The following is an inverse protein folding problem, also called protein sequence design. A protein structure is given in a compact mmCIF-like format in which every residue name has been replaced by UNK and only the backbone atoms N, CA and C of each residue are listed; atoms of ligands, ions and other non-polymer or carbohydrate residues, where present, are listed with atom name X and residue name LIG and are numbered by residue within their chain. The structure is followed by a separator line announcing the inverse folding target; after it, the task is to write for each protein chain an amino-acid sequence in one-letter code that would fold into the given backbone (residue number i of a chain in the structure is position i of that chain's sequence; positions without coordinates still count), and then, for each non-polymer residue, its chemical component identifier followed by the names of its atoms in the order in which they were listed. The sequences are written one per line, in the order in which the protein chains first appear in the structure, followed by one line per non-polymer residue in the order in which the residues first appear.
data_IF_001559319548
#
_entry.id   IF_001559319548
#
_cell.length_a   1.000
_cell.length_b   1.000
_cell.length_c   1.000
_cell.angle_alpha   90.00
_cell.angle_beta   90.00
_cell.angle_gamma   90.00
#
_symmetry.space_group_name_H-M   'P 1'
#
loop_
_entity.id
_entity.type
_entity.pdbx_description
1 polymer ?
#
# COMPACT_ATOMS: atom_id res chain seq x y z
N UNK A 1 -61.01 33.94 -44.10
CA UNK A 1 -59.22 32.89 -44.12
C UNK A 1 -58.26 34.29 -43.72
N UNK A 2 -56.95 34.00 -43.84
CA UNK A 2 -56.40 32.51 -42.70
C UNK A 2 -55.12 32.97 -42.59
N UNK A 3 -55.12 32.77 -41.33
CA UNK A 3 -53.41 32.63 -40.30
C UNK A 3 -52.48 33.49 -41.30
N UNK A 4 -51.20 34.15 -40.77
CA UNK A 4 -50.43 33.86 -39.37
C UNK A 4 -49.67 34.87 -38.60
N UNK A 5 -49.99 34.25 -37.22
CA UNK A 5 -48.62 35.10 -36.83
C UNK A 5 -47.50 34.17 -36.07
N UNK A 6 -46.59 35.31 -36.97
CA UNK A 6 -45.05 34.59 -36.43
C UNK A 6 -44.22 35.08 -35.33
N UNK A 7 -44.30 33.91 -34.55
CA UNK A 7 -43.81 34.30 -32.63
C UNK A 7 -42.54 33.69 -32.97
N UNK A 8 -41.41 34.60 -32.99
CA UNK A 8 -40.11 34.58 -32.27
C UNK A 8 -40.00 34.14 -31.31
N UNK A 9 -39.95 32.72 -30.90
CA UNK A 9 -39.09 31.87 -29.51
C UNK A 9 -37.40 32.45 -29.85
N UNK A 10 -37.25 32.60 -28.81
CA UNK A 10 -35.40 33.22 -28.56
C UNK A 10 -35.47 32.25 -27.61
N UNK A 11 -35.06 31.35 -28.16
CA UNK A 11 -34.29 30.06 -27.20
C UNK A 11 -33.06 30.30 -26.82
N UNK A 12 -32.58 30.74 -25.75
CA UNK A 12 -31.66 30.79 -24.99
C UNK A 12 -30.80 29.91 -24.54
N UNK A 13 -29.53 29.56 -25.36
CA UNK A 13 -29.08 28.04 -25.15
C UNK A 13 -27.36 28.41 -23.88
N UNK A 14 -27.89 28.50 -22.61
CA UNK A 14 -26.70 28.38 -22.10
C UNK A 14 -25.94 27.14 -22.01
N UNK A 15 -24.52 27.12 -22.89
CA UNK A 15 -24.05 25.99 -22.76
C UNK A 15 -23.04 25.80 -21.42
N UNK A 16 -23.73 25.49 -20.28
CA UNK A 16 -22.75 24.71 -19.17
C UNK A 16 -21.59 24.11 -20.14
N UNK A 17 -20.49 24.97 -20.25
CA UNK A 17 -19.72 24.15 -20.89
C UNK A 17 -19.02 23.42 -19.30
N UNK A 18 -18.42 22.14 -19.30
CA UNK A 18 -17.87 21.57 -18.70
C UNK A 18 -15.90 22.26 -18.56
N UNK A 19 -16.36 22.93 -17.24
CA UNK A 19 -14.77 23.18 -17.23
C UNK A 19 -13.53 21.94 -17.18
N UNK A 20 -12.79 22.04 -18.51
CA UNK A 20 -11.79 21.44 -18.30
C UNK A 20 -10.60 21.55 -17.52
N UNK A 21 -10.73 20.84 -15.83
CA UNK A 21 -9.89 20.90 -15.08
C UNK A 21 -8.76 20.07 -16.09
N UNK A 22 -7.92 21.11 -16.43
CA UNK A 22 -6.53 20.70 -16.96
C UNK A 22 -6.34 20.14 -15.79
N UNK A 23 -5.60 18.77 -15.87
CA UNK A 23 -4.54 18.38 -14.61
C UNK A 23 -3.19 19.25 -14.92
N UNK A 24 -3.11 20.02 -14.16
CA UNK A 24 -1.84 20.87 -14.14
C UNK A 24 -0.56 19.88 -13.25
N UNK A 25 -0.20 19.64 -14.78
CA UNK A 25 1.15 18.56 -14.36
C UNK A 25 2.27 19.46 -13.78
N UNK A 26 2.76 18.85 -12.40
CA UNK A 26 3.68 19.56 -11.97
C UNK A 26 5.36 19.10 -12.65
N UNK A 27 5.25 20.50 -12.91
CA UNK A 27 6.51 20.01 -14.18
C UNK A 27 8.02 20.27 -13.16
N UNK A 28 8.22 20.21 -12.03
CA UNK A 28 9.37 19.78 -11.59
C UNK A 28 9.48 18.25 -11.22
N UNK A 29 9.90 17.20 -12.94
CA UNK A 29 10.11 15.76 -12.72
C UNK A 29 11.78 16.13 -13.12
N UNK A 30 11.71 15.56 -11.37
CA UNK A 30 13.40 14.96 -11.09
C UNK A 30 13.53 13.98 -11.96
N UNK A 31 14.77 14.14 -12.55
CA UNK A 31 15.25 12.63 -13.69
C UNK A 31 16.48 12.29 -12.67
N UNK A 32 16.56 11.15 -12.67
CA UNK A 32 17.73 9.63 -12.33
C UNK A 32 18.80 10.15 -13.06
N UNK A 33 19.83 10.55 -11.94
CA UNK A 33 21.11 9.83 -12.80
C UNK A 33 21.83 8.28 -12.07
N UNK A 34 21.99 7.36 -12.82
CA UNK A 34 22.55 6.37 -12.60
C UNK A 34 24.22 5.91 -11.94
N UNK A 35 23.94 5.63 -10.70
CA UNK A 35 25.22 5.84 -9.82
C UNK A 35 25.47 4.14 -8.89
N UNK A 36 26.09 3.61 -8.70
CA UNK A 36 26.44 2.62 -8.07
C UNK A 36 24.90 1.75 -7.86
N UNK A 37 24.56 1.39 -8.99
CA UNK A 37 23.57 0.27 -9.08
C UNK A 37 22.29 0.52 -9.04
N UNK A 38 22.38 2.48 -8.19
CA UNK A 38 20.75 2.83 -7.67
C UNK A 38 20.04 4.10 -8.92
N UNK A 39 19.43 4.41 -8.81
CA UNK A 39 18.71 5.42 -9.52
C UNK A 39 18.81 6.88 -7.99
N UNK A 40 19.56 7.86 -8.62
CA UNK A 40 19.81 9.12 -7.87
C UNK A 40 19.39 10.12 -8.02
N UNK A 41 18.21 10.93 -7.21
CA UNK A 41 17.44 12.17 -7.90
C UNK A 41 17.96 13.01 -6.71
N UNK A 42 18.68 14.17 -7.34
CA UNK A 42 18.64 15.15 -6.80
C UNK A 42 17.95 16.25 -6.25
N UNK A 43 17.62 16.49 -4.89
CA UNK A 43 16.65 17.12 -4.25
C UNK A 43 16.74 18.51 -3.75
N UNK A 44 16.45 19.70 -3.71
CA UNK A 44 16.23 20.72 -4.11
C UNK A 44 14.73 21.29 -3.76
N UNK A 45 14.18 21.27 -2.39
CA UNK A 45 13.48 21.29 -2.11
C UNK A 45 12.85 22.91 -0.91
N UNK A 46 11.78 23.93 -1.19
CA UNK A 46 11.66 24.28 0.18
C UNK A 46 11.26 24.53 1.20
N UNK A 47 10.90 25.06 2.33
CA UNK A 47 10.03 24.15 3.39
C UNK A 47 8.38 24.36 2.68
N UNK A 48 7.84 23.49 3.17
CA UNK A 48 6.24 23.38 3.03
C UNK A 48 5.73 23.02 1.62
N UNK A 49 6.93 22.26 0.91
CA UNK A 49 6.81 22.46 -0.35
C UNK A 49 6.82 21.00 -0.60
N UNK A 50 6.97 20.55 -1.86
CA UNK A 50 6.80 18.74 -2.32
C UNK A 50 7.54 18.80 -3.77
N UNK A 51 7.95 17.47 -4.04
CA UNK A 51 8.72 17.00 -5.13
C UNK A 51 8.61 15.41 -5.54
N UNK A 52 8.25 14.93 -6.55
CA UNK A 52 7.66 13.81 -6.72
C UNK A 52 8.78 13.14 -8.41
N UNK A 53 8.77 11.93 -7.68
CA UNK A 53 9.61 11.61 -9.01
C UNK A 53 8.94 9.92 -9.31
N UNK A 54 9.53 9.72 -10.40
CA UNK A 54 9.13 7.80 -10.92
C UNK A 54 10.00 7.00 -11.14
N UNK A 55 10.56 6.27 -10.57
CA UNK A 55 11.43 5.65 -10.08
C UNK A 55 10.90 4.15 -11.11
N UNK A 56 12.06 3.79 -11.61
CA UNK A 56 12.56 2.57 -12.47
C UNK A 56 13.14 1.21 -12.31
N UNK A 57 13.58 1.41 -11.48
CA UNK A 57 14.77 0.73 -10.59
C UNK A 57 14.14 -0.11 -9.60
N UNK A 58 13.25 0.10 -8.74
CA UNK A 58 12.01 -0.76 -8.08
C UNK A 58 10.93 -0.64 -8.97
N UNK A 59 10.84 -1.73 -9.87
CA UNK A 59 9.25 -1.90 -10.61
C UNK A 59 8.18 -1.92 -9.52
N UNK A 60 8.65 -2.21 -8.48
CA UNK A 60 6.83 -1.80 -7.47
C UNK A 60 6.54 -0.35 -7.04
N UNK A 61 7.82 0.33 -6.79
CA UNK A 61 7.55 1.66 -6.68
C UNK A 61 7.00 2.25 -8.04
N UNK A 62 5.39 2.68 -8.45
CA UNK A 62 5.76 3.95 -9.14
C UNK A 62 5.82 5.15 -9.39
N UNK A 63 5.42 5.98 -8.02
CA UNK A 63 5.90 7.08 -7.98
C UNK A 63 6.23 7.68 -6.21
N UNK A 64 6.76 7.95 -5.80
CA UNK A 64 7.66 8.88 -4.66
C UNK A 64 7.21 10.41 -4.54
N UNK A 65 6.51 11.03 -3.46
CA UNK A 65 6.15 12.43 -3.00
C UNK A 65 6.94 12.60 -1.79
N UNK A 66 7.74 13.33 -1.91
CA UNK A 66 8.37 13.78 -0.59
C UNK A 66 8.10 15.29 -0.08
N UNK A 67 7.38 15.67 1.13
CA UNK A 67 7.47 16.75 1.45
C UNK A 67 7.85 17.55 2.13
N UNK A 68 8.41 18.28 2.23
CA UNK A 68 9.22 19.15 2.98
C UNK A 68 8.69 19.78 4.49
N UNK A 69 9.30 19.33 5.49
CA UNK A 69 9.17 20.19 6.90
C UNK A 69 9.83 21.69 7.19
N UNK A 70 11.10 21.28 6.90
CA UNK A 70 12.12 22.43 5.84
C UNK A 70 12.64 22.82 5.26
N UNK A 71 13.49 23.85 4.63
CA UNK A 71 14.34 23.08 3.17
C UNK A 71 15.27 21.93 3.05
N UNK A 72 15.24 21.64 2.33
CA UNK A 72 15.85 20.00 1.79
C UNK A 72 16.88 20.23 0.42
N UNK A 73 18.30 19.54 1.27
CA UNK A 73 18.86 19.84 -0.13
C UNK A 73 19.70 18.65 -0.09
N UNK A 74 20.29 17.62 -1.14
CA UNK A 74 20.66 16.52 -0.73
C UNK A 74 20.14 15.26 -1.71
N UNK A 75 20.48 14.43 -1.86
CA UNK A 75 19.98 13.44 -3.27
C UNK A 75 19.43 11.57 -2.23
N UNK A 76 18.35 11.63 -2.92
CA UNK A 76 17.25 10.19 -2.96
C UNK A 76 18.63 9.36 -3.79
N UNK A 77 18.68 7.99 -2.93
CA UNK A 77 19.51 7.13 -3.87
C UNK A 77 18.27 5.67 -3.72
N UNK A 78 17.68 5.28 -4.76
CA UNK A 78 16.82 4.18 -5.05
C UNK A 78 17.55 2.73 -5.56
N UNK A 79 17.69 1.40 -4.76
CA UNK A 79 17.95 0.12 -5.15
C UNK A 79 17.13 -0.58 -4.80
N UNK A 80 17.15 -1.40 -6.23
CA UNK A 80 16.43 -2.50 -5.98
C UNK A 80 17.48 -3.75 -5.45
N UNK A 81 16.56 -4.32 -4.44
CA UNK A 81 17.41 -5.53 -3.77
C UNK A 81 17.16 -6.73 -4.30
N UNK A 82 18.22 -7.79 -4.35
CA UNK A 82 18.17 -9.06 -4.70
C UNK A 82 17.22 -9.66 -3.54
N UNK A 83 17.18 -9.70 -2.35
CA UNK A 83 16.73 -10.15 -1.11
C UNK A 83 16.74 -9.87 -0.07
N UNK A 84 16.05 -10.02 0.78
CA UNK A 84 15.80 -9.45 2.23
C UNK A 84 17.02 -8.88 2.68
N UNK A 85 17.27 -7.74 3.08
CA UNK A 85 18.18 -6.92 3.53
C UNK A 85 18.58 -7.44 4.99
N UNK A 86 17.05 -7.66 5.72
CA UNK A 86 17.65 -7.74 7.18
C UNK A 86 16.56 -9.25 7.46
N UNK A 87 17.82 -10.15 7.24
CA UNK A 87 18.02 -11.62 7.13
C UNK A 87 17.76 -12.27 8.74
N UNK A 88 17.99 -11.68 9.64
CA UNK A 88 17.48 -11.52 11.18
C UNK A 88 16.01 -11.26 11.47
N UNK A 89 15.20 -10.46 10.87
CA UNK A 89 14.12 -10.22 11.31
C UNK A 89 12.72 -10.95 10.95
N UNK A 90 11.57 -11.14 11.25
CA UNK A 90 10.54 -12.13 10.39
C UNK A 90 10.95 -11.73 9.27
N UNK A 91 10.02 -12.99 8.25
CA UNK A 91 10.04 -12.80 6.70
C UNK A 91 8.66 -12.41 6.71
N UNK A 92 8.88 -11.35 5.39
CA UNK A 92 7.35 -11.39 4.67
C UNK A 92 7.13 -12.01 4.10
N UNK A 93 5.93 -12.53 4.24
CA UNK A 93 5.04 -13.36 3.01
C UNK A 93 5.24 -13.07 1.80
N UNK A 94 5.38 -13.94 0.85
CA UNK A 94 5.27 -13.64 -0.44
C UNK A 94 5.92 -12.14 -0.87
N UNK A 95 7.41 -12.17 -0.94
CA UNK A 95 7.45 -10.63 -1.14
C UNK A 95 7.57 -10.61 -2.40
N UNK A 96 6.93 -9.52 -3.11
CA UNK A 96 7.10 -8.85 -4.67
C UNK A 96 8.41 -7.89 -4.80
N UNK A 97 8.95 -7.63 -3.81
CA UNK A 97 9.74 -6.46 -4.26
C UNK A 97 11.06 -6.04 -3.28
N UNK A 98 11.79 -6.13 -2.73
CA UNK A 98 12.75 -5.57 -1.93
C UNK A 98 13.38 -4.05 -2.60
N UNK A 99 13.60 -3.07 -1.69
CA UNK A 99 14.32 -1.94 -2.21
C UNK A 99 14.93 -1.11 -0.70
N UNK A 100 16.02 -0.44 -1.42
CA UNK A 100 16.93 0.24 -0.40
C UNK A 100 16.66 1.85 -0.74
N UNK A 101 16.11 2.94 0.02
CA UNK A 101 15.72 4.15 -0.15
C UNK A 101 16.88 4.68 0.97
N UNK A 102 17.62 5.70 0.24
CA UNK A 102 18.41 5.67 1.18
C UNK A 102 18.47 7.82 0.99
N UNK A 103 19.19 8.34 1.76
CA UNK A 103 19.14 9.66 2.18
C UNK A 103 21.05 9.90 1.79
N UNK A 104 21.53 10.83 1.08
CA UNK A 104 22.37 10.86 1.91
C UNK A 104 22.67 12.59 1.47
N UNK A 105 22.89 13.80 2.70
CA UNK A 105 22.69 15.29 2.88
C UNK A 105 21.52 15.47 3.37
N UNK A 106 20.32 14.58 3.51
CA UNK A 106 18.91 14.80 3.88
C UNK A 106 19.05 14.71 5.31
N UNK A 107 18.27 15.03 6.22
CA UNK A 107 18.10 14.85 7.67
C UNK A 107 16.62 14.36 7.49
N UNK A 108 16.49 13.05 8.12
CA UNK A 108 14.46 12.89 8.03
C UNK A 108 13.92 13.67 8.74
N UNK A 109 14.54 14.39 9.70
CA UNK A 109 13.81 15.25 10.69
C UNK A 109 13.16 16.40 9.63
N UNK A 110 13.61 16.55 8.47
CA UNK A 110 13.38 17.74 7.54
C UNK A 110 12.31 17.61 6.77
N UNK A 111 11.87 16.04 6.62
CA UNK A 111 10.91 15.81 6.09
C UNK A 111 9.67 15.57 6.60
N UNK A 112 8.57 16.05 5.86
CA UNK A 112 7.48 16.29 6.87
C UNK A 112 6.48 14.73 6.58
N UNK A 113 6.67 14.06 5.22
CA UNK A 113 5.80 12.90 4.54
C UNK A 113 6.38 12.29 3.86
N UNK A 114 6.26 11.07 3.81
CA UNK A 114 6.86 10.16 2.21
C UNK A 114 5.78 9.39 1.66
N UNK A 115 4.88 9.68 0.97
CA UNK A 115 4.16 8.83 -0.11
C UNK A 115 4.43 7.92 -1.46
N UNK A 116 4.42 6.99 -1.25
CA UNK A 116 4.63 5.88 -2.13
C UNK A 116 3.32 5.51 -2.78
N UNK A 117 3.45 5.76 -4.39
CA UNK A 117 2.19 4.93 -5.27
C UNK A 117 2.92 3.68 -5.30
N UNK A 118 2.03 2.42 -5.20
CA UNK A 118 3.23 0.98 -5.58
C UNK A 118 1.54 0.74 -6.54
N UNK A 119 3.03 -0.21 -7.50
CA UNK A 119 2.12 -1.09 -8.92
C UNK A 119 2.38 -2.60 -8.44
N UNK A 120 1.59 -3.22 -8.80
CA UNK A 120 1.85 -4.84 -8.55
C UNK A 120 1.13 -5.55 -9.51
N UNK A 121 2.08 -6.65 -10.51
CA UNK A 121 1.86 -7.50 -11.62
C UNK A 121 0.50 -8.41 -11.50
N UNK A 122 -0.24 -8.40 -11.96
CA UNK A 122 -1.78 -8.96 -11.86
C UNK A 122 -1.35 -10.66 -11.72
N UNK A 123 -0.08 -10.43 -12.84
CA UNK A 123 -0.14 -12.36 -12.71
C UNK A 123 0.88 -12.84 -11.58
N UNK A 124 1.43 -11.93 -10.92
CA UNK A 124 2.13 -12.47 -9.46
C UNK A 124 1.45 -12.83 -8.87
N UNK A 125 0.04 -11.51 -8.31
CA UNK A 125 -1.07 -12.32 -7.62
C UNK A 125 -1.72 -13.49 -8.13
N UNK A 126 -1.90 -13.62 -8.95
CA UNK A 126 -2.28 -14.59 -9.42
C UNK A 126 -1.07 -16.13 -9.53
N UNK A 127 -0.30 -15.87 -9.01
CA UNK A 127 0.68 -16.96 -9.20
C UNK A 127 0.82 -17.63 -7.93
N UNK A 128 1.09 -16.51 -7.00
CA UNK A 128 1.15 -16.55 -5.56
C UNK A 128 -0.51 -16.73 -4.64
N UNK A 129 -1.83 -16.83 -5.49
CA UNK A 129 -3.10 -17.05 -5.20
C UNK A 129 -3.44 -15.74 -4.47
N UNK A 130 -3.26 -14.56 -4.24
CA UNK A 130 -3.36 -13.15 -4.01
C UNK A 130 -4.56 -12.41 -4.60
N UNK A 131 -5.41 -12.33 -3.52
CA UNK A 131 -5.62 -11.24 -4.25
C UNK A 131 -5.67 -9.85 -3.91
N UNK A 132 -6.00 -8.99 -4.40
CA UNK A 132 -5.82 -7.51 -4.44
C UNK A 132 -5.42 -7.00 -3.60
N UNK A 133 -6.38 -7.32 -2.18
CA UNK A 133 -6.92 -6.36 -0.86
C UNK A 133 -5.83 -7.37 0.04
N UNK A 134 -4.63 -8.16 -0.59
CA UNK A 134 -3.84 -9.16 0.56
C UNK A 134 -2.32 -8.19 -0.44
N UNK A 135 -1.97 -7.42 -0.08
CA UNK A 135 -0.36 -6.33 -0.67
C UNK A 135 -1.03 -5.08 0.46
N UNK A 136 0.54 -4.58 0.81
CA UNK A 136 0.91 -4.35 1.76
C UNK A 136 2.45 -3.60 1.64
N UNK A 137 2.87 -2.09 1.78
CA UNK A 137 4.01 -1.72 1.99
C UNK A 137 4.68 -2.14 2.94
N UNK A 138 5.49 -2.60 2.98
CA UNK A 138 6.30 -2.71 5.05
C UNK A 138 7.61 -1.98 4.74
N UNK A 139 7.71 -1.52 5.72
CA UNK A 139 9.12 -0.60 6.12
C UNK A 139 9.68 -1.43 6.98
N UNK A 140 11.46 -1.19 7.10
CA UNK A 140 11.90 -1.85 8.42
C UNK A 140 12.30 -0.70 9.31
N UNK A 141 12.15 -0.93 10.73
CA UNK A 141 12.20 -0.06 11.55
C UNK A 141 13.88 -0.55 12.40
N UNK A 142 14.99 0.16 12.23
CA UNK A 142 15.96 -0.49 12.67
C UNK A 142 15.93 -0.73 14.24
N UNK A 143 15.40 0.08 14.56
CA UNK A 143 15.26 0.00 15.97
C UNK A 143 14.87 -1.59 16.95
N UNK A 144 13.59 -1.59 16.18
CA UNK A 144 12.68 -2.85 16.86
C UNK A 144 13.13 -4.32 16.02
N UNK A 145 14.70 -3.58 15.06
CA UNK A 145 14.76 -5.14 14.01
C UNK A 145 13.53 -5.74 13.43
N UNK A 146 12.51 -5.17 13.03
CA UNK A 146 11.09 -5.58 12.53
C UNK A 146 10.99 -4.97 11.35
N UNK A 147 10.26 -5.62 10.58
CA UNK A 147 9.42 -4.71 9.55
C UNK A 147 7.95 -4.74 10.01
N UNK A 148 7.73 -3.33 9.31
CA UNK A 148 6.44 -2.50 10.07
C UNK A 148 5.53 -2.78 8.79
N UNK A 149 3.94 -2.82 9.42
CA UNK A 149 3.35 -2.73 7.77
C UNK A 149 2.76 -1.44 8.09
N UNK A 150 2.85 -0.92 6.63
CA UNK A 150 2.19 0.31 6.40
C UNK A 150 0.65 0.28 6.38
N UNK A 151 -0.15 1.41 6.55
CA UNK A 151 -1.44 1.93 5.73
C UNK A 151 -1.18 1.63 4.54
N UNK A 152 -2.07 0.35 3.53
CA UNK A 152 -1.77 0.73 2.18
C UNK A 152 -3.15 0.54 1.57
N UNK A 153 -4.10 1.87 1.08
CA UNK A 153 -4.65 1.85 0.43
C UNK A 153 -4.85 1.58 -1.17
N UNK A 154 -5.53 0.23 -1.55
CA UNK A 154 -5.48 -0.11 -3.62
C UNK A 154 -6.89 1.54 -3.90
N UNK A 155 -6.04 1.80 -4.86
CA UNK A 155 -6.46 3.07 -5.70
C UNK A 155 -7.49 3.08 -7.14
N UNK A 156 -6.98 1.48 -7.56
CA UNK A 156 -7.07 1.62 -9.24
C UNK A 156 -6.25 0.43 -9.60
N UNK A 157 -7.09 0.17 -11.23
CA UNK A 157 -6.01 -1.18 -11.69
C UNK A 157 -5.76 -0.51 -12.77
N UNK A 158 -5.03 -1.68 -13.66
CA UNK A 158 -5.35 -1.28 -15.51
C UNK A 158 -5.62 -2.83 -15.49
N UNK A 159 -5.52 -3.53 -16.68
CA UNK A 159 -5.38 -4.63 -17.48
C UNK A 159 -3.75 -5.31 -16.86
N UNK A 160 -2.90 -4.95 -16.60
CA UNK A 160 -1.52 -5.19 -15.97
C UNK A 160 -1.54 -5.15 -14.71
N UNK A 161 -1.50 -4.37 -14.13
CA UNK A 161 -1.19 -3.95 -12.30
C UNK A 161 -2.50 -3.69 -11.43
N UNK A 162 -2.47 -3.78 -10.63
CA UNK A 162 -2.98 -3.03 -9.31
C UNK A 162 -2.60 -1.84 -8.65
N UNK A 163 -2.87 -1.03 -8.46
CA UNK A 163 -2.44 0.43 -7.51
C UNK A 163 -2.60 0.39 -6.24
N UNK A 164 -1.76 1.05 -5.54
CA UNK A 164 -2.04 1.18 -4.11
C UNK A 164 -1.37 2.37 -4.15
N UNK A 165 -1.69 3.31 -3.16
CA UNK A 165 -1.27 4.21 -2.01
C UNK A 165 -0.75 3.98 -0.79
N UNK A 166 0.57 4.09 0.26
CA UNK A 166 0.78 4.01 1.34
C UNK A 166 1.90 5.37 1.68
N UNK A 167 1.99 5.53 2.99
CA UNK A 167 2.89 6.32 3.71
C UNK A 167 3.97 4.85 4.06
N UNK A 168 5.51 5.93 4.20
CA UNK A 168 6.17 5.24 4.56
C UNK A 168 7.00 6.01 5.57
N UNK A 169 7.10 5.29 6.65
CA UNK A 169 7.30 5.97 7.75
C UNK A 169 8.61 5.49 8.55
N UNK A 170 9.64 4.59 7.87
CA UNK A 170 10.92 3.78 8.05
C UNK A 170 11.43 3.54 6.94
N UNK A 171 12.76 4.27 7.24
CA UNK A 171 14.34 4.31 6.44
C UNK A 171 15.10 3.06 6.68
N UNK A 172 16.33 2.54 5.78
CA UNK A 172 16.25 3.12 4.41
C UNK A 172 15.11 1.56 3.64
N UNK A 173 14.79 0.68 4.28
CA UNK A 173 14.19 -0.17 3.59
C UNK A 173 13.06 -0.45 3.97
N UNK A 174 12.47 -0.70 2.61
CA UNK A 174 11.25 -1.35 1.91
C UNK A 174 10.87 -2.50 1.57
N UNK A 175 9.41 -3.13 1.37
CA UNK A 175 9.62 -4.01 1.04
C UNK A 175 8.09 -3.83 0.27
N UNK A 176 7.74 -4.52 -0.96
CA UNK A 176 6.27 -5.19 -1.34
C UNK A 176 5.96 -6.15 -0.82
N UNK A 177 4.87 -6.71 -0.06
CA UNK A 177 4.94 -8.22 -0.29
C UNK A 177 2.75 -8.42 0.41
N UNK A 178 3.12 -9.62 0.44
CA UNK A 178 1.46 -9.99 1.22
C UNK A 178 1.55 -9.38 2.55
N UNK A 179 0.62 -8.77 3.05
CA UNK A 179 -0.03 -8.77 3.80
C UNK A 179 -0.68 -10.13 4.70
N UNK A 180 -0.12 -10.66 5.61
CA UNK A 180 -0.66 -11.73 6.46
C UNK A 180 -1.87 -11.53 7.32
N UNK A 181 -2.58 -11.80 6.43
CA UNK A 181 -4.17 -11.83 7.22
C UNK A 181 -4.17 -12.87 8.33
N UNK A 182 -3.37 -12.61 9.46
CA UNK A 182 -3.27 -13.56 10.57
C UNK A 182 -4.79 -13.72 11.10
N UNK A 183 -5.42 -15.02 10.58
CA UNK A 183 -7.35 -15.82 11.03
C UNK A 183 -6.95 -15.54 12.37
N UNK A 184 -5.71 -16.15 13.30
CA UNK A 184 -5.45 -16.29 14.09
C UNK A 184 -5.83 -14.77 15.23
N UNK A 185 -5.13 -14.10 14.46
CA UNK A 185 -5.20 -12.85 15.45
C UNK A 185 -6.43 -11.71 15.89
N UNK A 186 -7.09 -12.13 14.58
CA UNK A 186 -8.82 -11.24 14.01
C UNK A 186 -9.70 -12.35 15.19
N UNK A 187 -9.67 -13.93 16.22
CA UNK A 187 -10.03 -14.40 16.34
C UNK A 187 -9.86 -13.56 17.90
N UNK A 188 -11.68 -12.80 18.45
CA UNK A 188 -11.48 -12.44 19.94
C UNK A 188 -11.12 -13.74 20.82
N UNK A 189 -10.04 -13.51 21.66
CA UNK A 189 -10.06 -14.73 23.14
C UNK A 189 -11.55 -15.09 23.18
N UNK A 190 -12.55 -14.33 23.48
CA UNK A 190 -13.70 -14.59 23.72
C UNK A 190 -14.18 -15.98 22.80
N UNK A 191 -14.33 -15.41 21.78
CA UNK A 191 -14.83 -16.49 20.72
C UNK A 191 -14.22 -17.92 20.68
N UNK A 192 -12.94 -17.67 20.90
CA UNK A 192 -11.80 -19.12 21.34
C UNK A 192 -12.16 -20.23 22.23
N UNK A 193 -12.19 -18.79 23.03
CA UNK A 193 -13.39 -19.83 24.28
C UNK A 193 -14.22 -20.46 24.59
N UNK A 194 -15.33 -19.60 23.68
CA UNK A 194 -16.64 -20.53 23.83
C UNK A 194 -16.66 -21.44 22.85
N UNK A 195 -15.91 -21.15 21.57
CA UNK A 195 -16.24 -22.91 20.82
C UNK A 195 -14.94 -23.66 21.79
N UNK A 196 -13.88 -23.70 22.65
CA UNK A 196 -13.09 -24.59 23.59
C UNK A 196 -14.48 -25.06 24.42
N UNK A 197 -15.28 -24.36 25.50
CA UNK A 197 -16.70 -24.43 25.85
C UNK A 197 -17.51 -25.25 25.17
N UNK A 198 -18.05 -25.10 23.68
CA UNK A 198 -18.59 -26.20 23.43
C UNK A 198 -18.35 -27.37 22.82
N UNK A 199 -17.14 -27.28 22.22
CA UNK A 199 -16.16 -28.68 22.40
C UNK A 199 -16.48 -29.39 23.77
N UNK A 200 -15.97 -28.77 24.76
CA UNK A 200 -16.05 -29.73 26.10
C UNK A 200 -17.68 -30.22 26.46
N UNK A 201 -18.41 -29.12 26.21
CA UNK A 201 -19.82 -29.58 26.33
C UNK A 201 -20.12 -30.81 25.77
N UNK A 202 -20.18 -30.86 23.70
CA UNK A 202 -20.44 -31.71 23.33
C UNK A 202 -19.75 -33.21 23.62
N UNK A 203 -18.13 -33.18 24.18
CA UNK A 203 -17.51 -34.23 24.96
C UNK A 203 -18.90 -35.11 25.68
N UNK A 204 -18.66 -34.08 27.01
CA UNK A 204 -19.74 -34.59 28.32
C UNK A 204 -20.93 -35.26 27.59
N UNK A 205 -21.79 -34.91 27.01
CA UNK A 205 -22.82 -35.02 26.29
C UNK A 205 -22.59 -36.28 25.88
N UNK A 206 -21.63 -36.47 25.52
CA UNK A 206 -21.01 -38.13 24.34
C UNK A 206 -20.96 -39.11 25.90
N UNK A 207 -19.83 -38.99 26.37
CA UNK A 207 -19.81 -39.54 27.79
C UNK A 207 -20.85 -39.82 28.77
N UNK A 208 -21.35 -38.52 28.73
CA UNK A 208 -23.41 -38.79 29.56
C UNK A 208 -24.07 -40.10 28.77
N UNK A 209 -24.09 -40.05 27.41
CA UNK A 209 -25.05 -40.78 26.95
C UNK A 209 -24.24 -41.84 26.53
N UNK A 210 -22.68 -42.31 26.67
CA UNK A 210 -22.43 -44.08 26.87
C UNK A 210 -21.99 -44.36 28.28
N UNK A 211 -22.40 -43.18 29.24
CA UNK A 211 -22.92 -44.14 30.29
C UNK A 211 -24.26 -44.51 30.79
N UNK A 212 -24.83 -43.74 29.80
CA UNK A 212 -27.03 -43.92 30.12
C UNK A 212 -26.76 -45.28 30.10
N UNK A 213 -26.36 -45.54 28.75
CA UNK A 213 -26.56 -47.07 27.83
C UNK A 213 -26.11 -48.06 28.45
N UNK A 214 -25.31 -48.00 29.31
CA UNK A 214 -24.35 -48.81 30.38
C UNK A 214 -25.25 -49.16 31.11
N UNK A 215 -26.23 -48.49 31.84
CA UNK A 215 -27.58 -48.55 32.67
C UNK A 215 -28.24 -49.39 32.74
N UNK A 216 -28.16 -49.19 31.13
CA UNK A 216 -29.84 -49.91 30.35
C UNK A 216 -29.56 -51.62 30.27
N UNK A 217 -28.31 -52.15 29.97
CA UNK A 217 -28.06 -53.14 29.93
C UNK A 217 -27.39 -54.24 31.00
N UNK A 218 -27.48 -53.80 32.36
CA UNK A 218 -27.75 -54.47 33.52
C UNK A 218 -29.17 -54.21 34.34
#
# INVERSE_FOLDING_TARGET
MTKYFVSIILSLSILLSPSLAFAQYDTNQVTPIYRDNGEVYGIDIAASDRISFYPTGCESIDKVTIEAKTNIKGEIILRKLSDNPKKDSAQIDNAFEYCEFEFNGINENDIKKTSLDLKVRKSWLNEKSLNQNDISLFTHNNSDNAWVRENTAQKTESSIYYFYSAEANNFPYLAVGQQSTSILGSLNAGVLLLCCLLLLLLVLLIAFAFSSRRKSQS
#
